data_IF_543941288649
#
_entry.id   IF_543941288649
#
_cell.length_a   1.000
_cell.length_b   1.000
_cell.length_c   1.000
_cell.angle_alpha   90.00
_cell.angle_beta   90.00
_cell.angle_gamma   90.00
#
_symmetry.space_group_name_H-M   'P 1'
#
loop_
_entity.id
_entity.type
_entity.pdbx_description
1 polymer ?
#
# COMPACT_ATOMS: atom_id res chain seq x y z
N UNK A 1 -19.20 -2.92 -28.57
CA UNK A 1 -18.65 -4.60 -28.27
C UNK A 1 -19.46 -5.40 -29.50
N UNK A 2 -18.95 -6.08 -29.70
CA UNK A 2 -19.97 -7.44 -30.42
C UNK A 2 -21.03 -8.05 -29.67
N UNK A 3 -22.44 -8.97 -29.93
CA UNK A 3 -22.85 -9.21 -28.57
C UNK A 3 -22.71 -10.64 -29.75
N UNK A 4 -22.47 -11.72 -28.62
CA UNK A 4 -22.26 -12.82 -28.98
C UNK A 4 -23.93 -13.89 -28.22
N UNK A 5 -24.38 -14.01 -29.21
CA UNK A 5 -25.21 -15.50 -29.01
C UNK A 5 -25.30 -16.43 -30.19
N UNK A 6 -25.78 -17.68 -29.41
CA UNK A 6 -26.31 -18.90 -30.87
C UNK A 6 -27.43 -19.10 -30.80
N UNK A 7 -27.27 -19.33 -32.15
CA UNK A 7 -28.42 -19.88 -33.61
C UNK A 7 -29.32 -20.84 -32.86
N UNK A 8 -30.70 -20.77 -32.64
CA UNK A 8 -32.01 -21.27 -32.40
C UNK A 8 -32.27 -22.39 -33.38
N UNK A 9 -31.01 -22.57 -34.59
CA UNK A 9 -31.71 -23.65 -35.69
C UNK A 9 -30.32 -24.69 -35.64
N UNK A 10 -29.12 -24.05 -35.65
CA UNK A 10 -28.00 -25.04 -35.94
C UNK A 10 -26.99 -25.00 -34.45
N UNK A 11 -27.17 -24.00 -33.49
CA UNK A 11 -26.05 -23.66 -32.31
C UNK A 11 -24.96 -23.23 -32.93
N UNK A 12 -24.96 -23.03 -34.05
CA UNK A 12 -23.58 -21.91 -34.32
C UNK A 12 -23.37 -20.68 -33.18
N UNK A 13 -22.27 -20.08 -32.83
CA UNK A 13 -22.09 -18.75 -32.11
C UNK A 13 -22.26 -18.22 -33.08
N UNK A 14 -22.32 -17.00 -32.55
CA UNK A 14 -22.80 -16.01 -33.60
C UNK A 14 -22.96 -14.20 -33.07
N UNK A 15 -22.07 -13.22 -34.14
CA UNK A 15 -21.51 -12.36 -33.83
C UNK A 15 -21.61 -11.04 -34.02
N UNK A 16 -22.54 -10.60 -33.96
CA UNK A 16 -23.36 -9.01 -34.29
C UNK A 16 -23.01 -7.90 -33.73
N UNK A 17 -23.08 -6.74 -34.16
CA UNK A 17 -22.59 -5.44 -34.04
C UNK A 17 -23.66 -4.82 -32.85
N UNK A 18 -23.27 -4.08 -32.04
CA UNK A 18 -24.50 -3.76 -31.13
C UNK A 18 -25.66 -3.10 -31.66
N UNK A 19 -25.24 -1.92 -32.73
CA UNK A 19 -26.34 -1.40 -33.48
C UNK A 19 -27.64 -2.56 -33.96
N UNK A 20 -27.49 -3.93 -33.65
CA UNK A 20 -28.09 -4.91 -34.80
C UNK A 20 -28.86 -5.71 -33.21
N UNK A 21 -29.20 -5.00 -31.99
CA UNK A 21 -29.56 -5.62 -30.95
C UNK A 21 -31.21 -5.29 -31.23
N UNK A 22 -31.94 -6.11 -30.55
CA UNK A 22 -33.31 -6.64 -31.03
C UNK A 22 -33.89 -6.74 -32.31
N UNK A 23 -32.69 -6.56 -33.97
CA UNK A 23 -32.84 -6.43 -34.89
C UNK A 23 -33.31 -8.17 -35.55
N UNK A 24 -32.92 -8.55 -36.53
CA UNK A 24 -33.09 -10.09 -37.27
C UNK A 24 -31.31 -9.73 -37.98
N UNK A 25 -30.59 -11.18 -37.65
CA UNK A 25 -29.21 -11.43 -38.14
C UNK A 25 -29.47 -13.14 -38.53
N UNK A 26 -29.00 -13.05 -40.02
CA UNK A 26 -28.78 -13.77 -41.14
C UNK A 26 -27.73 -15.03 -40.44
N UNK A 27 -27.81 -16.32 -40.17
CA UNK A 27 -26.55 -17.68 -39.95
C UNK A 27 -25.56 -17.42 -40.88
N UNK A 28 -24.83 -17.47 -41.19
CA UNK A 28 -24.15 -17.48 -41.87
C UNK A 28 -23.59 -19.08 -42.31
N UNK A 29 -24.05 -20.02 -41.33
CA UNK A 29 -23.90 -21.62 -41.09
C UNK A 29 -25.11 -22.54 -41.72
N UNK A 30 -26.08 -22.29 -41.51
CA UNK A 30 -27.66 -22.41 -41.95
C UNK A 30 -28.52 -21.49 -42.48
N UNK A 31 -28.24 -20.18 -42.62
CA UNK A 31 -28.63 -19.67 -43.23
C UNK A 31 -30.29 -18.90 -43.21
N UNK A 32 -30.59 -19.20 -41.19
CA UNK A 32 -31.59 -19.20 -40.94
C UNK A 32 -31.19 -17.62 -40.53
N UNK A 33 -33.08 -17.08 -41.15
CA UNK A 33 -32.97 -15.65 -39.57
C UNK A 33 -33.32 -15.61 -38.26
N UNK A 34 -32.55 -15.25 -37.38
CA UNK A 34 -32.66 -15.50 -35.81
C UNK A 34 -32.44 -13.98 -35.43
N UNK A 35 -33.81 -14.02 -34.82
CA UNK A 35 -33.56 -12.54 -33.72
C UNK A 35 -32.50 -12.46 -33.10
N UNK A 36 -31.80 -11.20 -33.18
CA UNK A 36 -31.11 -10.96 -32.25
C UNK A 36 -31.60 -10.45 -30.80
N UNK A 37 -30.84 -10.78 -29.45
CA UNK A 37 -31.65 -11.08 -28.38
C UNK A 37 -31.56 -9.07 -28.09
N UNK A 38 -32.35 -8.66 -27.87
CA UNK A 38 -32.37 -7.24 -26.80
C UNK A 38 -30.53 -7.15 -26.55
N UNK A 39 -30.18 -6.03 -26.50
CA UNK A 39 -29.04 -5.98 -25.55
C UNK A 39 -29.42 -5.96 -24.49
N UNK A 40 -29.46 -6.49 -23.55
CA UNK A 40 -29.97 -7.06 -22.02
C UNK A 40 -29.74 -5.87 -21.35
N UNK A 41 -30.89 -5.56 -21.30
CA UNK A 41 -30.63 -4.03 -20.36
C UNK A 41 -30.02 -3.75 -19.37
N UNK A 42 -28.71 -3.78 -19.18
CA UNK A 42 -27.91 -4.36 -17.49
C UNK A 42 -28.06 -2.87 -17.69
N UNK A 43 -28.58 -2.81 -16.58
CA UNK A 43 -28.90 -1.79 -15.73
C UNK A 43 -27.57 -0.73 -15.84
N UNK A 44 -27.82 0.50 -16.49
CA UNK A 44 -26.87 1.15 -16.61
C UNK A 44 -26.75 1.58 -14.93
N UNK A 45 -25.39 1.02 -14.32
CA UNK A 45 -25.16 1.95 -13.02
C UNK A 45 -25.16 3.10 -13.35
N UNK A 46 -26.02 3.95 -12.70
CA UNK A 46 -26.40 5.50 -12.99
C UNK A 46 -24.92 5.89 -13.06
N UNK A 47 -24.83 6.61 -13.87
CA UNK A 47 -23.50 6.94 -14.27
C UNK A 47 -23.07 7.78 -12.69
N UNK A 48 -22.47 6.69 -12.31
CA UNK A 48 -22.85 7.68 -10.71
C UNK A 48 -22.20 8.33 -10.27
N UNK A 49 -22.90 9.56 -9.88
CA UNK A 49 -22.67 11.25 -10.57
C UNK A 49 -21.77 11.62 -10.01
N UNK A 50 -20.08 11.61 -10.58
CA UNK A 50 -18.76 11.22 -9.50
C UNK A 50 -18.83 12.46 -9.00
N UNK A 51 -18.67 12.45 -8.06
CA UNK A 51 -18.10 13.44 -6.74
C UNK A 51 -17.54 14.71 -6.94
N UNK A 52 -17.85 15.65 -6.77
CA UNK A 52 -17.17 16.88 -7.62
C UNK A 52 -15.43 16.98 -6.59
N UNK A 53 -14.54 16.90 -7.72
CA UNK A 53 -13.37 16.84 -7.03
C UNK A 53 -13.06 17.29 -5.69
N UNK A 54 -13.81 18.38 -5.29
CA UNK A 54 -13.54 18.79 -4.16
C UNK A 54 -14.57 17.96 -2.61
N UNK A 55 -15.41 17.64 -3.11
CA UNK A 55 -15.77 16.31 -1.84
C UNK A 55 -15.00 14.99 -1.86
N UNK A 56 -14.50 14.86 -3.17
CA UNK A 56 -13.73 13.60 -3.11
C UNK A 56 -12.11 13.90 -2.09
N UNK A 57 -11.98 15.30 -2.14
CA UNK A 57 -10.48 15.85 -1.44
C UNK A 57 -10.80 15.46 0.20
N UNK A 58 -12.17 15.76 0.42
CA UNK A 58 -12.90 16.05 1.56
C UNK A 58 -12.74 14.80 2.51
N UNK A 59 -13.29 13.97 1.25
CA UNK A 59 -13.65 12.19 1.74
C UNK A 59 -12.23 11.78 2.00
N UNK A 60 -11.00 11.65 0.73
CA UNK A 60 -10.41 11.14 1.05
C UNK A 60 -9.34 11.47 2.64
N UNK A 61 -9.28 12.80 3.31
CA UNK A 61 -8.60 13.67 4.08
C UNK A 61 -9.41 12.64 5.40
N UNK A 62 -10.49 12.98 5.48
CA UNK A 62 -11.00 12.12 6.62
C UNK A 62 -10.80 10.79 6.90
N UNK A 63 -10.80 10.21 5.51
CA UNK A 63 -9.94 8.63 5.98
C UNK A 63 -8.78 8.15 6.10
N UNK A 64 -7.96 9.23 5.93
CA UNK A 64 -6.54 8.95 5.35
C UNK A 64 -5.70 9.56 6.75
N UNK A 65 -6.58 10.31 7.71
CA UNK A 65 -5.89 11.52 8.50
C UNK A 65 -5.60 10.38 9.67
N UNK A 66 -5.86 9.54 10.08
CA UNK A 66 -5.97 8.33 10.95
C UNK A 66 -5.00 7.56 10.41
N UNK A 67 -4.94 6.44 9.80
CA UNK A 67 -3.69 5.95 9.36
C UNK A 67 -2.41 6.76 8.96
N UNK A 68 -2.48 8.12 8.69
CA UNK A 68 -1.49 8.37 8.48
C UNK A 68 -0.58 9.20 9.76
N UNK A 69 -1.07 10.01 10.50
CA UNK A 69 -1.04 9.91 12.21
C UNK A 69 -0.89 9.03 13.04
N UNK A 70 -1.17 7.78 12.69
CA UNK A 70 -0.49 6.45 13.23
C UNK A 70 0.94 6.31 12.86
N UNK A 71 1.17 6.58 11.71
CA UNK A 71 2.07 5.93 10.85
C UNK A 71 3.12 6.81 11.37
N UNK A 72 2.83 8.34 11.33
CA UNK A 72 3.70 9.29 11.58
C UNK A 72 4.20 9.32 13.23
N UNK A 73 3.35 8.89 14.29
CA UNK A 73 3.99 9.07 15.93
C UNK A 73 4.29 7.69 15.90
N UNK A 74 4.01 6.52 15.37
CA UNK A 74 4.90 5.25 15.76
C UNK A 74 6.72 5.38 14.74
N UNK A 75 6.65 5.57 13.91
CA UNK A 75 8.24 5.61 13.33
C UNK A 75 8.53 7.05 13.39
N UNK A 76 7.73 8.03 14.13
CA UNK A 76 8.94 9.09 14.78
C UNK A 76 9.22 8.56 16.51
N UNK A 77 8.55 7.53 16.93
CA UNK A 77 8.97 7.02 18.49
C UNK A 77 9.93 5.98 18.14
N UNK A 78 9.73 5.16 16.81
CA UNK A 78 10.88 4.27 16.70
C UNK A 78 12.33 4.86 16.08
N UNK A 79 12.06 6.12 16.11
CA UNK A 79 13.57 6.79 14.83
C UNK A 79 13.75 7.37 16.15
N UNK A 80 13.24 8.03 17.45
CA UNK A 80 13.91 8.84 18.71
C UNK A 80 14.54 7.44 19.20
N UNK A 81 13.83 6.49 19.55
CA UNK A 81 14.47 5.01 20.29
C UNK A 81 15.59 4.52 19.84
N UNK A 82 15.69 4.35 18.11
CA UNK A 82 17.15 4.11 17.74
C UNK A 82 18.04 5.56 17.60
N UNK A 83 17.85 6.89 17.61
CA UNK A 83 19.12 7.55 18.44
C UNK A 83 19.50 7.91 19.50
N UNK A 84 18.64 7.09 20.39
CA UNK A 84 19.01 6.97 21.82
C UNK A 84 20.35 5.80 21.62
N UNK A 85 19.29 4.69 21.22
CA UNK A 85 20.56 3.34 21.43
C UNK A 85 21.50 3.50 20.49
N UNK A 86 21.77 4.06 19.50
CA UNK A 86 22.70 4.59 18.25
C UNK A 86 23.94 5.40 19.29
N UNK A 87 23.26 6.70 19.94
CA UNK A 87 24.12 7.35 21.00
C UNK A 87 24.74 6.22 21.88
N UNK A 88 23.65 5.42 22.75
CA UNK A 88 24.24 4.53 23.43
C UNK A 88 25.38 3.81 23.22
N UNK A 89 25.28 3.37 21.71
CA UNK A 89 26.31 2.01 21.37
C UNK A 89 27.84 2.92 20.83
N UNK A 90 27.34 4.40 20.66
CA UNK A 90 28.87 5.08 20.54
C UNK A 90 29.53 5.26 21.57
N UNK A 91 28.27 5.44 22.80
CA UNK A 91 29.40 5.60 23.61
C UNK A 91 30.16 4.57 24.56
N UNK A 92 29.18 3.04 23.92
CA UNK A 92 30.41 1.48 24.17
C UNK A 92 31.24 1.36 23.11
N UNK A 93 31.38 1.74 22.08
CA UNK A 93 32.45 1.65 20.85
C UNK A 93 33.74 2.28 21.55
N UNK A 94 33.49 3.72 22.08
CA UNK A 94 34.43 4.67 22.72
C UNK A 94 35.03 3.84 23.83
N UNK A 95 33.95 3.69 24.97
CA UNK A 95 34.68 3.31 26.43
C UNK A 95 35.25 1.54 25.91
N UNK A 96 35.31 1.04 24.70
CA UNK A 96 35.84 -0.14 24.41
C UNK A 96 37.21 0.49 23.76
N UNK A 97 37.49 1.23 23.11
CA UNK A 97 38.67 1.70 22.17
C UNK A 97 39.31 2.20 23.64
N UNK A 98 39.48 2.92 24.62
CA UNK A 98 39.98 3.57 25.61
C UNK A 98 40.51 2.64 26.57
N UNK A 99 39.85 1.20 26.41
CA UNK A 99 40.34 0.35 27.67
C UNK A 99 41.03 -0.15 27.35
N UNK A 100 41.45 -0.50 26.20
CA UNK A 100 42.70 -1.33 25.30
C UNK A 100 42.90 -2.73 26.27
N UNK A 101 42.08 -3.88 25.13
CA UNK A 101 42.24 -5.61 25.81
C UNK A 101 42.36 -6.26 24.47
N UNK A 102 42.16 -7.68 25.05
CA UNK A 102 42.49 -8.27 23.75
C UNK A 102 40.89 -8.23 23.38
N UNK A 103 39.94 -7.99 24.19
CA UNK A 103 38.29 -8.16 23.36
C UNK A 103 38.01 -6.70 22.98
N UNK A 104 38.95 -6.22 22.62
CA UNK A 104 38.52 -4.18 22.33
C UNK A 104 38.41 -4.70 21.00
N UNK A 105 38.90 -4.97 20.12
CA UNK A 105 38.72 -5.32 18.28
C UNK A 105 37.09 -6.29 18.24
N UNK A 106 37.20 -7.21 18.79
CA UNK A 106 35.79 -7.02 18.49
C UNK A 106 34.93 -6.69 19.09
N UNK A 107 34.67 -6.17 20.06
CA UNK A 107 33.80 -5.55 20.41
C UNK A 107 33.76 -4.01 19.58
N UNK A 108 34.80 -3.30 19.12
CA UNK A 108 34.31 -1.91 18.31
C UNK A 108 33.62 -2.74 17.14
N UNK A 109 34.31 -3.71 16.40
CA UNK A 109 33.80 -4.24 15.21
C UNK A 109 32.24 -4.54 15.31
N UNK A 110 31.67 -5.24 16.51
CA UNK A 110 30.39 -5.32 16.77
C UNK A 110 29.14 -4.39 16.69
N UNK A 111 30.39 -3.39 17.56
CA UNK A 111 29.17 -1.87 17.93
C UNK A 111 29.49 -1.34 16.39
N UNK A 112 30.47 -0.85 15.62
CA UNK A 112 30.22 -0.46 13.76
C UNK A 112 29.27 -1.56 13.32
N UNK A 113 29.34 -2.34 12.84
CA UNK A 113 28.28 -3.41 12.60
C UNK A 113 26.43 -3.02 12.94
N UNK A 114 26.32 -3.02 14.61
CA UNK A 114 25.46 -2.41 15.04
C UNK A 114 25.09 -0.71 14.87
N UNK A 115 25.66 0.13 14.24
CA UNK A 115 25.86 1.30 14.39
C UNK A 115 25.13 1.41 12.74
N UNK A 116 25.66 0.47 11.51
CA UNK A 116 25.73 0.66 10.45
C UNK A 116 24.09 -0.04 10.27
N UNK A 117 23.73 -0.73 10.98
CA UNK A 117 22.28 -1.76 10.71
C UNK A 117 21.26 -0.60 11.52
N UNK A 118 21.47 -0.04 12.60
CA UNK A 118 20.80 1.37 13.12
C UNK A 118 20.63 2.34 11.98
N UNK A 119 21.71 2.73 11.56
CA UNK A 119 21.12 3.94 10.48
C UNK A 119 20.57 3.56 9.52
N UNK A 120 20.58 2.21 8.73
CA UNK A 120 19.49 2.01 7.41
C UNK A 120 18.37 1.84 8.18
N UNK A 121 17.95 0.78 9.15
CA UNK A 121 16.45 1.09 10.08
C UNK A 121 15.76 2.73 9.93
N UNK A 122 16.80 3.30 10.95
CA UNK A 122 16.44 4.86 11.11
C UNK A 122 16.09 5.34 9.33
N UNK A 123 16.71 4.93 8.28
CA UNK A 123 16.46 5.83 7.06
C UNK A 123 15.05 5.07 6.78
N UNK A 124 14.78 4.18 6.52
CA UNK A 124 13.32 3.60 6.74
C UNK A 124 12.19 3.95 7.20
N UNK A 125 12.24 4.36 9.01
CA UNK A 125 11.87 5.12 9.64
C UNK A 125 11.24 6.66 9.20
N UNK A 126 12.29 7.31 8.79
CA UNK A 126 12.67 8.49 7.71
C UNK A 126 11.48 8.25 6.50
N UNK A 127 11.65 7.22 5.77
CA UNK A 127 11.28 7.51 4.41
C UNK A 127 9.67 6.87 4.63
N UNK A 128 9.64 6.25 5.81
CA UNK A 128 7.90 5.85 5.86
C UNK A 128 6.88 7.36 6.84
N UNK A 129 7.64 7.98 7.74
CA UNK A 129 7.65 9.27 7.77
C UNK A 129 7.36 10.58 6.71
N UNK A 130 8.41 9.95 5.80
CA UNK A 130 8.25 11.71 4.72
C UNK A 130 6.68 11.11 3.62
N UNK A 131 6.18 9.69 3.23
CA UNK A 131 5.16 8.96 2.79
C UNK A 131 4.45 9.16 3.22
N UNK A 132 4.51 9.31 4.74
CA UNK A 132 3.28 9.26 5.65
C UNK A 132 2.27 11.05 5.48
N UNK A 133 3.82 12.21 5.80
CA UNK A 133 3.18 13.18 4.99
C UNK A 133 2.37 13.41 3.88
N UNK A 134 3.34 12.87 2.99
CA UNK A 134 2.94 12.81 1.61
C UNK A 134 1.33 12.23 1.30
N UNK A 135 0.81 11.48 2.38
CA UNK A 135 -0.66 11.26 2.97
C UNK A 135 -1.40 12.01 3.01
N UNK A 136 -0.86 13.08 3.95
CA UNK A 136 -1.70 14.47 4.75
C UNK A 136 -1.81 15.16 3.35
N UNK A 137 -1.03 15.67 2.46
CA UNK A 137 -0.62 16.16 1.20
C UNK A 137 -1.36 15.51 0.38
N UNK A 138 -1.87 14.88 -0.07
CA UNK A 138 -2.26 13.99 -0.95
C UNK A 138 -1.55 14.27 -2.18
N UNK A 139 -0.26 14.58 -2.22
CA UNK A 139 0.80 15.18 -3.93
C UNK A 139 1.10 13.99 -4.06
N UNK A 140 1.15 12.71 -3.67
CA UNK A 140 1.74 11.14 -4.40
C UNK A 140 1.22 10.22 -4.09
N UNK A 141 0.75 8.80 -4.82
CA UNK A 141 0.10 7.70 -4.63
C UNK A 141 0.91 7.12 -4.53
N UNK A 142 2.36 6.75 -5.01
CA UNK A 142 3.51 5.86 -5.09
C UNK A 142 4.07 5.93 -3.59
N UNK A 143 4.53 7.21 -3.03
CA UNK A 143 5.18 7.44 -1.28
C UNK A 143 3.99 7.11 -0.66
N UNK A 144 2.83 7.25 -0.59
CA UNK A 144 1.99 7.33 0.30
C UNK A 144 2.19 5.47 0.60
N UNK A 145 2.00 4.86 -0.87
CA UNK A 145 1.71 3.39 -0.81
C UNK A 145 3.21 2.62 -0.12
N UNK A 146 4.11 3.26 -0.53
CA UNK A 146 5.55 2.64 0.01
C UNK A 146 5.68 2.42 0.83
N UNK A 147 5.22 3.77 2.08
CA UNK A 147 5.30 3.85 3.69
C UNK A 147 4.09 3.14 3.86
N UNK A 148 3.20 2.60 3.25
CA UNK A 148 2.04 1.81 4.02
C UNK A 148 2.91 0.52 4.02
N UNK A 149 4.02 -0.09 2.88
CA UNK A 149 4.57 -1.54 2.88
C UNK A 149 5.58 -1.10 3.73
N UNK A 150 6.74 -0.41 3.79
CA UNK A 150 7.62 0.08 4.70
C UNK A 150 7.16 -0.61 5.95
N UNK A 151 5.96 -0.04 6.43
CA UNK A 151 5.46 -0.03 7.86
C UNK A 151 5.00 -1.72 8.08
N UNK A 152 4.62 -2.36 7.11
CA UNK A 152 4.58 -3.85 7.13
C UNK A 152 5.97 -4.92 7.85
N UNK A 153 6.95 -3.84 7.01
CA UNK A 153 8.07 -4.56 7.12
C UNK A 153 8.28 -4.69 8.85
N UNK A 154 8.48 -5.97 9.48
CA UNK A 154 9.27 -5.30 11.08
C UNK A 154 10.73 -5.08 10.80
N UNK A 155 11.22 -4.53 10.71
CA UNK A 155 12.82 -3.77 10.71
C UNK A 155 13.14 -3.77 11.92
N UNK A 156 11.63 -3.18 13.03
CA UNK A 156 11.95 -2.93 14.56
C UNK A 156 12.87 -4.64 15.40
N UNK A 157 12.32 -5.52 14.81
CA UNK A 157 12.65 -6.68 15.25
C UNK A 157 13.69 -7.47 14.79
N UNK A 158 14.62 -7.47 13.86
CA UNK A 158 15.36 -8.47 13.31
C UNK A 158 16.85 -7.81 14.26
N UNK A 159 17.25 -6.71 14.94
CA UNK A 159 18.54 -6.38 15.57
C UNK A 159 19.29 -7.00 16.97
N UNK A 160 18.04 -7.72 17.63
CA UNK A 160 18.69 -7.85 19.13
C UNK A 160 18.14 -9.08 19.63
N UNK A 161 18.99 -10.57 20.21
CA UNK A 161 18.35 -11.93 20.35
C UNK A 161 17.52 -11.33 22.05
N UNK A 162 18.42 -10.80 23.05
CA UNK A 162 17.67 -10.42 24.01
C UNK A 162 16.31 -9.24 23.95
N UNK A 163 15.90 -8.75 23.00
CA UNK A 163 15.28 -7.01 23.00
C UNK A 163 14.07 -8.15 22.55
N UNK A 164 13.39 -9.64 22.18
CA UNK A 164 12.55 -10.04 21.89
C UNK A 164 11.20 -10.03 22.46
N UNK A 165 11.32 -9.41 24.31
CA UNK A 165 10.66 -9.63 25.04
C UNK A 165 10.31 -7.99 25.08
N UNK A 166 10.85 -6.84 24.40
CA UNK A 166 10.52 -5.75 24.35
C UNK A 166 9.46 -5.20 23.22
N UNK A 167 10.07 -5.50 21.76
CA UNK A 167 8.88 -5.58 20.73
C UNK A 167 7.78 -6.44 20.49
N UNK A 168 7.62 -7.50 21.34
CA UNK A 168 6.31 -8.53 21.36
C UNK A 168 5.13 -7.84 21.26
N UNK A 169 4.76 -6.53 21.85
CA UNK A 169 3.48 -5.41 21.85
C UNK A 169 3.42 -4.92 20.98
N UNK A 170 4.60 -4.63 19.96
CA UNK A 170 4.43 -3.11 19.31
C UNK A 170 4.36 -4.03 18.17
N UNK A 171 4.42 -5.33 17.83
CA UNK A 171 5.08 -5.56 16.52
C UNK A 171 3.25 -5.83 15.71
N UNK A 172 2.09 -6.15 16.63
CA UNK A 172 1.21 -6.20 16.16
C UNK A 172 0.13 -4.85 15.96
N UNK A 173 1.13 -3.71 16.45
CA UNK A 173 0.06 -2.99 16.09
C UNK A 173 0.50 -2.13 14.90
N UNK A 174 1.85 -2.26 14.58
CA UNK A 174 2.74 -1.59 13.56
C UNK A 174 1.91 -2.38 11.99
N UNK A 175 1.61 -3.66 12.12
CA UNK A 175 1.22 -4.15 11.28
C UNK A 175 0.09 -4.07 10.78
N UNK A 176 -0.99 -3.97 12.01
CA UNK A 176 -2.46 -3.44 11.91
C UNK A 176 -2.49 -2.05 11.50
N UNK A 177 -1.24 -1.52 11.63
CA UNK A 177 -1.91 0.16 11.52
C UNK A 177 -1.49 0.32 9.99
N UNK A 178 -0.06 -0.35 9.44
CA UNK A 178 0.28 -0.92 8.39
C UNK A 178 -0.76 -1.65 7.25
N UNK A 179 -1.69 -2.64 7.70
CA UNK A 179 -3.06 -2.80 6.70
C UNK A 179 -3.72 -2.14 6.93
N UNK A 180 -4.19 -1.36 7.99
CA UNK A 180 -5.30 0.16 7.57
C UNK A 180 -4.97 0.65 6.50
N UNK A 181 -3.59 1.49 7.15
CA UNK A 181 -3.03 2.26 5.71
C UNK A 181 -3.52 1.70 4.27
N UNK A 182 -3.05 0.56 4.09
CA UNK A 182 -3.03 -0.06 2.56
C UNK A 182 -4.54 -0.25 2.34
N UNK A 183 -5.41 -0.76 3.15
CA UNK A 183 -6.63 -1.16 3.27
C UNK A 183 -7.59 0.41 2.49
N UNK A 184 -7.20 1.83 3.19
CA UNK A 184 -7.31 2.96 3.24
C UNK A 184 -7.06 3.33 1.39
N UNK A 185 -5.72 2.96 1.22
CA UNK A 185 -5.14 3.27 0.12
C UNK A 185 -6.03 2.71 -1.28
N UNK A 186 -6.49 1.49 -0.65
CA UNK A 186 -7.00 0.48 -1.77
C UNK A 186 -8.28 1.16 -2.32
N UNK A 187 -9.48 2.28 -1.63
CA UNK A 187 -9.86 2.47 -2.00
C UNK A 187 -10.15 3.46 -3.23
N UNK A 188 -10.80 3.17 -4.24
CA UNK A 188 -10.99 3.75 -5.38
C UNK A 188 -11.38 5.30 -5.34
N UNK A 189 -12.41 5.72 -4.35
CA UNK A 189 -12.41 7.15 -4.16
C UNK A 189 -11.12 7.57 -3.53
N UNK A 190 -10.52 7.15 -2.72
CA UNK A 190 -9.12 7.76 -2.19
C UNK A 190 -8.16 7.69 -3.06
N UNK A 191 -8.05 6.92 -3.86
CA UNK A 191 -7.07 6.65 -5.48
C UNK A 191 -7.27 8.15 -6.23
N UNK A 192 -8.53 7.74 -6.68
CA UNK A 192 -8.97 9.39 -7.42
C UNK A 192 -8.83 10.31 -6.61
N UNK A 193 -8.85 10.77 -5.96
CA UNK A 193 -8.27 11.61 -5.06
C UNK A 193 -6.69 12.10 -5.46
N UNK A 194 -6.01 11.11 -5.69
CA UNK A 194 -4.73 11.63 -5.75
C UNK A 194 -4.25 12.27 -7.19
N UNK A 195 -4.64 11.68 -8.05
CA UNK A 195 -4.69 11.89 -9.25
C UNK A 195 -5.04 13.61 -9.63
N UNK A 196 -5.86 14.42 -9.08
CA UNK A 196 -5.98 15.69 -9.23
C UNK A 196 -5.07 16.30 -9.09
#
# INVERSE_FOLDING_TARGET
MPIEFNCTQCGALLRTADETAGGQARCPQCGAIVPVPPAADVPRVPEASFPPPAELRSYAIGRLFGPAVAVIALNALGLAYELFLAGWNLIGIGVAGVTGGQHAAPRVLAGGIALAVLLAMGLANAVAIAGAIQMVRIRSYALAWTSAIVTLLPFSCVTLPPAALCCLPVWPVDVAVGLWAAAVLNDPLVRAAFRT
#
